data_IF_181993810360
#
_entry.id   IF_181993810360
#
_cell.length_a   1.000
_cell.length_b   1.000
_cell.length_c   1.000
_cell.angle_alpha   90.00
_cell.angle_beta   90.00
_cell.angle_gamma   90.00
#
_symmetry.space_group_name_H-M   'P 1'
#
loop_
_entity.id
_entity.type
_entity.pdbx_description
1 polymer ?
#
# COMPACT_ATOMS: atom_id res chain seq x y z
N UNK A 1 -28.96 -12.08 5.41
CA UNK A 1 -27.75 -12.82 5.64
C UNK A 1 -26.52 -12.02 4.90
N UNK A 2 -26.16 -10.90 5.86
CA UNK A 2 -25.19 -10.38 5.05
C UNK A 2 -23.52 -11.16 5.22
N UNK A 3 -23.26 -11.36 4.05
CA UNK A 3 -21.85 -11.70 3.67
C UNK A 3 -20.75 -10.94 3.81
N UNK A 4 -19.97 -10.82 4.69
CA UNK A 4 -19.05 -10.17 5.41
C UNK A 4 -17.82 -10.32 4.54
N UNK A 5 -17.18 -9.57 3.26
CA UNK A 5 -16.16 -9.85 2.73
C UNK A 5 -14.76 -9.07 3.77
N UNK A 6 -14.18 -9.73 4.24
CA UNK A 6 -12.94 -9.25 4.72
C UNK A 6 -11.91 -9.14 3.81
N UNK A 7 -11.94 -8.15 3.40
CA UNK A 7 -10.88 -7.80 2.62
C UNK A 7 -9.04 -7.40 3.59
N UNK A 8 -8.64 -8.77 3.40
CA UNK A 8 -7.25 -8.59 4.05
C UNK A 8 -6.10 -7.12 3.56
N UNK A 9 -6.18 -6.11 3.88
CA UNK A 9 -5.46 -5.41 3.36
C UNK A 9 -3.33 -5.64 3.88
N UNK A 10 -3.57 -6.26 3.10
CA UNK A 10 -1.73 -6.74 2.56
C UNK A 10 -1.13 -5.22 2.30
N UNK A 11 -0.07 -4.64 3.03
CA UNK A 11 0.81 -4.04 3.53
C UNK A 11 1.82 -4.34 2.33
N UNK A 12 1.68 -3.33 1.26
CA UNK A 12 2.78 -3.12 0.21
C UNK A 12 3.95 -3.01 0.40
N UNK A 13 4.85 -3.80 0.93
CA UNK A 13 6.10 -3.22 1.27
C UNK A 13 6.92 -2.23 -0.03
N UNK A 14 7.70 -1.06 0.70
CA UNK A 14 8.42 -0.53 -0.59
C UNK A 14 9.60 -1.22 -0.75
N UNK A 15 9.78 -1.56 -1.80
CA UNK A 15 11.35 -2.34 -2.50
C UNK A 15 12.29 -0.86 -2.59
N UNK A 16 13.14 -0.95 -1.91
CA UNK A 16 14.16 0.37 -2.50
C UNK A 16 14.64 0.13 -3.59
N UNK A 17 15.35 0.75 -4.37
CA UNK A 17 15.97 0.84 -5.65
C UNK A 17 17.34 0.16 -4.99
N UNK A 18 17.41 -1.01 -5.87
CA UNK A 18 19.31 -1.52 -5.84
C UNK A 18 19.70 -1.02 -7.00
N UNK A 19 20.29 -0.48 -7.68
CA UNK A 19 21.22 -0.43 -9.12
C UNK A 19 22.05 -1.77 -9.16
N UNK A 20 21.78 -2.59 -10.05
CA UNK A 20 22.73 -3.05 -9.86
C UNK A 20 23.35 -3.08 -11.45
N UNK A 21 24.62 -2.87 -11.40
CA UNK A 21 25.53 -2.74 -12.49
C UNK A 21 25.83 -3.99 -13.64
N UNK A 22 25.85 -3.95 -14.35
CA UNK A 22 25.98 -5.33 -15.28
C UNK A 22 27.56 -5.92 -15.49
N UNK A 23 27.65 -6.88 -15.43
CA UNK A 23 28.71 -7.97 -16.14
C UNK A 23 28.12 -8.65 -17.52
N UNK A 24 28.93 -8.49 -18.28
CA UNK A 24 28.48 -8.98 -19.39
C UNK A 24 28.89 -10.43 -19.58
N UNK A 25 27.92 -11.53 -20.14
CA UNK A 25 28.04 -12.88 -20.30
C UNK A 25 27.88 -12.96 -21.87
N UNK A 26 29.04 -13.04 -22.49
CA UNK A 26 29.53 -13.80 -24.29
C UNK A 26 28.57 -15.07 -24.16
N UNK A 27 27.31 -15.01 -24.95
CA UNK A 27 26.75 -16.02 -25.29
C UNK A 27 27.25 -16.66 -26.54
N UNK A 28 27.72 -17.84 -26.76
CA UNK A 28 28.05 -18.67 -27.88
C UNK A 28 26.71 -19.25 -28.79
N UNK A 29 26.50 -19.07 -29.96
CA UNK A 29 25.67 -18.83 -30.82
C UNK A 29 25.13 -20.35 -30.71
N UNK A 30 23.31 -20.38 -31.06
CA UNK A 30 22.64 -21.97 -30.86
C UNK A 30 21.16 -20.78 -31.71
N UNK A 31 21.13 -21.63 -32.75
CA UNK A 31 20.41 -20.45 -33.55
C UNK A 31 18.78 -21.20 -33.11
N UNK A 32 18.02 -20.62 -32.42
CA UNK A 32 16.71 -21.03 -32.42
C UNK A 32 15.74 -20.27 -33.74
N UNK A 33 14.72 -21.29 -34.01
CA UNK A 33 14.17 -21.39 -34.96
C UNK A 33 13.26 -19.80 -34.99
N UNK A 34 13.28 -18.58 -35.54
CA UNK A 34 12.51 -17.70 -35.53
C UNK A 34 11.33 -17.79 -36.55
N UNK A 35 10.22 -18.90 -35.82
CA UNK A 35 8.67 -18.34 -36.45
C UNK A 35 8.35 -17.32 -35.74
N UNK A 36 8.35 -15.96 -36.71
CA UNK A 36 7.92 -14.54 -36.86
C UNK A 36 6.20 -14.62 -37.21
N UNK A 37 6.25 -14.58 -35.73
CA UNK A 37 4.96 -15.12 -35.97
C UNK A 37 3.96 -13.49 -35.92
N UNK A 38 3.45 -13.31 -37.12
CA UNK A 38 2.69 -12.16 -37.93
C UNK A 38 2.05 -11.36 -36.61
N UNK A 39 2.70 -9.93 -36.05
CA UNK A 39 2.19 -9.56 -35.45
C UNK A 39 0.90 -8.75 -35.44
N UNK A 40 -0.73 -9.52 -35.03
CA UNK A 40 -1.94 -8.54 -35.86
C UNK A 40 -1.42 -7.06 -35.10
N UNK A 41 -1.44 -6.09 -35.96
CA UNK A 41 -1.87 -4.76 -35.36
C UNK A 41 -2.60 -4.52 -33.88
N UNK A 42 -2.26 -3.60 -32.84
CA UNK A 42 -3.26 -4.02 -31.83
C UNK A 42 -4.56 -2.97 -32.01
N UNK A 43 -5.60 -3.75 -31.66
CA UNK A 43 -6.56 -3.19 -31.33
C UNK A 43 -6.52 -1.68 -31.04
N UNK A 44 -7.43 -0.90 -31.52
CA UNK A 44 -7.12 0.44 -30.82
C UNK A 44 -7.82 0.65 -29.57
N UNK A 45 -7.21 1.02 -29.04
CA UNK A 45 -7.37 1.07 -26.95
C UNK A 45 -6.67 -0.50 -26.72
N UNK A 46 -5.86 -1.19 -27.05
CA UNK A 46 -5.65 -2.36 -25.94
C UNK A 46 -4.14 -2.25 -25.58
N UNK A 47 -3.59 -2.38 -24.58
CA UNK A 47 -1.87 -2.45 -24.13
C UNK A 47 -1.55 -3.94 -24.05
N UNK A 48 -0.44 -3.77 -24.72
CA UNK A 48 0.22 -5.24 -24.49
C UNK A 48 1.57 -5.24 -23.35
N UNK A 49 1.73 -6.20 -22.47
CA UNK A 49 3.19 -6.55 -21.96
C UNK A 49 3.45 -7.63 -21.60
N UNK A 50 4.30 -7.78 -21.27
CA UNK A 50 4.67 -9.44 -20.22
C UNK A 50 4.34 -9.71 -18.83
N UNK A 51 3.82 -10.49 -18.25
CA UNK A 51 4.04 -11.07 -17.20
C UNK A 51 4.67 -12.25 -16.47
N UNK A 52 4.68 -12.15 -15.70
CA UNK A 52 5.61 -13.74 -14.71
C UNK A 52 4.58 -13.82 -13.34
N UNK A 53 4.51 -14.96 -12.78
CA UNK A 53 3.56 -15.16 -11.86
C UNK A 53 4.41 -16.27 -10.76
N UNK A 54 4.48 -16.30 -9.93
CA UNK A 54 4.23 -17.58 -9.23
C UNK A 54 3.74 -17.89 -7.71
N UNK A 55 3.68 -19.13 -7.69
CA UNK A 55 2.57 -19.18 -5.90
C UNK A 55 2.99 -18.87 -4.92
N UNK A 56 2.57 -17.90 -4.35
CA UNK A 56 2.40 -17.40 -2.93
C UNK A 56 3.25 -18.28 -2.12
N UNK A 57 4.04 -17.98 -0.99
CA UNK A 57 4.68 -19.26 -0.20
C UNK A 57 3.75 -18.87 1.23
N UNK A 58 2.94 -17.40 1.21
CA UNK A 58 2.57 -16.86 2.71
C UNK A 58 1.28 -17.11 2.81
N UNK A 59 1.85 -17.45 3.76
CA UNK A 59 0.50 -18.04 4.92
C UNK A 59 -0.04 -17.20 5.42
N UNK A 60 -0.96 -16.54 5.55
CA UNK A 60 -1.70 -15.70 5.96
C UNK A 60 -2.27 -15.54 7.71
N UNK A 61 -2.22 -14.86 8.37
CA UNK A 61 -2.15 -14.74 9.30
C UNK A 61 -3.27 -15.51 10.35
N UNK A 62 -4.08 -15.73 9.52
CA UNK A 62 -5.52 -16.23 10.11
C UNK A 62 -5.43 -17.77 9.68
N UNK A 63 -4.44 -18.64 9.19
CA UNK A 63 -4.26 -19.75 8.83
C UNK A 63 -4.95 -19.97 7.89
N UNK A 64 -6.12 -19.59 6.78
CA UNK A 64 -6.33 -19.94 5.87
C UNK A 64 -5.78 -20.73 4.30
N UNK A 65 -5.97 -21.43 4.04
CA UNK A 65 -5.72 -22.14 3.19
C UNK A 65 -6.04 -21.39 1.71
N UNK A 66 -6.34 -20.36 1.57
CA UNK A 66 -6.19 -19.74 0.30
C UNK A 66 -4.90 -19.89 -0.72
N UNK A 67 -5.02 -20.48 -2.34
CA UNK A 67 -4.26 -20.72 -2.96
C UNK A 67 -3.26 -18.82 -3.43
N UNK A 68 -2.24 -18.17 -3.32
CA UNK A 68 -2.59 -16.84 -3.71
C UNK A 68 -1.14 -17.10 -5.21
N UNK A 69 -0.94 -16.09 -5.26
CA UNK A 69 -0.43 -15.76 -7.05
C UNK A 69 0.11 -14.38 -6.94
N UNK A 70 1.62 -14.51 -6.48
CA UNK A 70 2.16 -13.14 -7.11
C UNK A 70 2.31 -12.88 -8.60
N UNK A 71 1.73 -12.08 -9.06
CA UNK A 71 1.45 -11.68 -10.33
C UNK A 71 2.19 -10.45 -10.75
N UNK A 72 2.80 -10.09 -11.40
CA UNK A 72 3.80 -9.23 -11.55
C UNK A 72 3.81 -9.34 -13.18
N UNK A 73 3.40 -7.83 -14.02
CA UNK A 73 3.23 -7.08 -15.13
C UNK A 73 3.86 -6.33 -15.30
N UNK A 74 4.51 -6.33 -16.62
CA UNK A 74 5.85 -5.68 -17.14
C UNK A 74 5.13 -5.05 -18.28
N UNK A 75 5.02 -3.59 -18.87
CA UNK A 75 4.83 -2.91 -20.30
C UNK A 75 6.06 -3.35 -20.95
N UNK A 76 5.85 -4.08 -22.04
CA UNK A 76 7.05 -3.61 -23.30
C UNK A 76 6.43 -2.53 -24.71
N UNK A 77 7.41 -2.11 -24.84
CA UNK A 77 7.48 -1.22 -25.77
C UNK A 77 6.34 -0.08 -25.23
N UNK A 78 6.38 1.35 -25.86
CA UNK A 78 5.87 3.00 -25.68
C UNK A 78 6.77 3.28 -24.52
N UNK A 79 5.74 4.75 -24.52
CA UNK A 79 6.92 5.52 -23.65
C UNK A 79 6.63 5.56 -22.20
N UNK A 80 7.86 4.92 -21.77
CA UNK A 80 7.78 4.78 -20.43
C UNK A 80 7.91 3.19 -20.07
N UNK A 81 8.55 2.52 -19.06
CA UNK A 81 8.71 1.48 -18.65
C UNK A 81 7.84 1.18 -17.19
N UNK A 82 7.15 0.47 -17.30
CA UNK A 82 6.56 0.19 -15.87
C UNK A 82 6.35 -1.01 -15.20
N UNK A 83 6.17 -1.68 -14.08
CA UNK A 83 5.69 -3.04 -13.65
C UNK A 83 4.93 -2.57 -12.22
N UNK A 84 4.11 -3.56 -12.18
CA UNK A 84 3.51 -3.81 -11.13
C UNK A 84 3.34 -4.94 -10.81
N UNK A 85 3.24 -5.35 -9.57
CA UNK A 85 3.17 -6.69 -8.52
C UNK A 85 2.28 -6.37 -8.00
N UNK A 86 1.20 -7.88 -8.55
CA UNK A 86 0.00 -7.94 -7.18
C UNK A 86 0.03 -9.66 -6.56
N UNK A 87 -0.30 -9.52 -5.09
CA UNK A 87 -0.88 -11.25 -4.96
C UNK A 87 -2.14 -11.28 -4.99
N UNK A 88 -2.42 -12.21 -5.40
CA UNK A 88 -3.53 -12.40 -5.62
C UNK A 88 -4.56 -13.52 -5.56
N UNK A 89 -5.54 -13.84 -4.79
CA UNK A 89 -6.19 -14.74 -4.65
C UNK A 89 -6.42 -15.51 -5.77
N UNK A 90 -5.90 -17.58 -6.26
CA UNK A 90 -6.09 -17.62 -7.24
C UNK A 90 -7.68 -17.68 -7.71
N UNK A 91 -8.58 -17.41 -7.08
CA UNK A 91 -10.46 -17.19 -7.68
C UNK A 91 -10.06 -16.54 -8.67
N UNK A 92 -9.28 -15.00 -8.69
CA UNK A 92 -9.44 -13.93 -8.90
C UNK A 92 -8.35 -13.48 -10.55
N UNK A 93 -8.09 -14.90 -10.32
CA UNK A 93 -7.06 -15.64 -11.93
C UNK A 93 -8.03 -16.38 -12.88
N UNK A 94 -9.22 -15.72 -13.38
CA UNK A 94 -10.49 -16.97 -14.07
C UNK A 94 -9.96 -17.92 -15.49
N UNK A 95 -9.80 -19.12 -14.64
CA UNK A 95 -8.99 -19.71 -15.74
C UNK A 95 -7.30 -20.44 -15.64
N UNK A 96 -7.20 -20.07 -14.37
CA UNK A 96 -5.70 -20.74 -13.71
C UNK A 96 -6.46 -21.48 -12.73
N UNK A 97 -5.78 -22.46 -12.58
CA UNK A 97 -6.09 -23.75 -11.45
C UNK A 97 -4.73 -23.97 -10.95
N UNK A 98 -4.95 -25.06 -9.65
CA UNK A 98 -4.34 -25.08 -8.64
C UNK A 98 -3.13 -26.36 -9.55
N UNK A 99 -3.91 -27.06 -9.94
CA UNK A 99 -3.60 -28.26 -10.92
C UNK A 99 -2.62 -27.72 -12.12
N UNK A 100 -2.58 -26.38 -13.12
CA UNK A 100 -1.97 -25.81 -13.77
C UNK A 100 -0.59 -25.39 -12.97
N UNK A 101 -0.44 -24.67 -11.65
CA UNK A 101 0.56 -24.17 -10.89
C UNK A 101 1.20 -25.41 -10.15
N UNK A 102 0.80 -26.49 -10.22
CA UNK A 102 1.43 -27.52 -9.55
C UNK A 102 2.33 -28.41 -10.56
N UNK A 103 1.41 -28.51 -12.00
CA UNK A 103 1.86 -28.99 -13.19
C UNK A 103 3.63 -29.01 -13.22
N UNK A 104 4.44 -30.10 -13.22
CA UNK A 104 5.77 -29.69 -14.21
C UNK A 104 5.69 -28.78 -15.16
N UNK A 105 4.91 -28.69 -16.35
CA UNK A 105 4.44 -27.94 -17.10
C UNK A 105 3.37 -27.55 -17.59
N UNK A 106 2.69 -26.46 -18.06
CA UNK A 106 1.31 -25.89 -18.23
C UNK A 106 1.33 -24.98 -19.28
N UNK A 107 0.76 -25.03 -20.79
CA UNK A 107 0.10 -23.95 -21.81
C UNK A 107 -1.30 -22.93 -20.80
N UNK A 108 -1.11 -21.69 -20.19
CA UNK A 108 -2.42 -21.29 -19.17
C UNK A 108 -2.82 -20.26 -19.92
N UNK A 109 -4.25 -19.48 -20.20
CA UNK A 109 -4.67 -18.60 -20.15
C UNK A 109 -6.02 -18.62 -19.40
N UNK A 110 -5.56 -17.22 -18.96
CA UNK A 110 -6.31 -16.61 -17.68
C UNK A 110 -6.78 -15.10 -17.89
N UNK A 111 -7.97 -14.74 -17.51
CA UNK A 111 -8.32 -13.46 -17.27
C UNK A 111 -7.97 -12.82 -15.42
N UNK A 112 -7.80 -11.64 -16.00
CA UNK A 112 -7.04 -10.84 -14.37
C UNK A 112 -8.60 -9.65 -14.82
N UNK A 113 -9.77 -9.51 -14.04
CA UNK A 113 -10.76 -8.60 -14.26
C UNK A 113 -10.94 -7.55 -13.15
N UNK A 114 -10.62 -6.19 -13.86
CA UNK A 114 -11.12 -5.19 -13.14
C UNK A 114 -12.25 -4.39 -13.37
N UNK A 115 -12.93 -3.12 -12.80
CA UNK A 115 -13.95 -2.51 -13.13
C UNK A 115 -13.22 -2.17 -14.67
N UNK A 116 -12.22 -1.57 -14.42
CA UNK A 116 -11.62 -0.70 -15.50
C UNK A 116 -11.08 -1.44 -16.90
N UNK A 117 -11.00 -2.89 -16.99
CA UNK A 117 -10.45 -3.83 -17.73
C UNK A 117 -10.26 -5.11 -17.07
N UNK A 118 -9.95 -5.32 -18.44
CA UNK A 118 -8.86 -6.99 -18.48
C UNK A 118 -7.71 -6.94 -18.97
N UNK A 119 -7.16 -7.77 -17.76
CA UNK A 119 -6.05 -8.63 -18.37
C UNK A 119 -6.05 -9.40 -18.99
N UNK A 120 -5.65 -10.18 -20.51
CA UNK A 120 -5.92 -10.92 -20.85
C UNK A 120 -4.19 -11.63 -20.87
N UNK A 121 -4.47 -12.96 -20.13
CA UNK A 121 -2.61 -13.46 -20.24
C UNK A 121 -2.49 -14.82 -20.72
N UNK A 122 -1.65 -14.96 -21.22
CA UNK A 122 -1.38 -15.84 -22.05
C UNK A 122 0.30 -16.25 -22.20
N UNK A 123 0.46 -17.64 -21.94
CA UNK A 123 2.01 -18.38 -21.62
C UNK A 123 1.65 -19.62 -21.06
N UNK A 124 3.14 -20.28 -19.80
CA UNK A 124 2.84 -21.44 -19.54
C UNK A 124 3.80 -21.19 -18.41
N UNK A 125 3.01 -22.11 -17.18
CA UNK A 125 3.87 -22.55 -16.25
C UNK A 125 4.89 -23.60 -16.16
N UNK A 126 5.80 -23.84 -15.73
CA UNK A 126 6.98 -24.54 -15.35
C UNK A 126 7.12 -24.66 -13.68
N UNK A 127 6.84 -25.96 -13.18
CA UNK A 127 7.45 -25.92 -11.85
C UNK A 127 6.99 -25.12 -10.50
N UNK A 128 5.65 -24.43 -11.16
CA UNK A 128 5.37 -22.97 -9.94
C UNK A 128 5.30 -22.04 -10.49
N UNK A 129 6.48 -21.82 -11.22
CA UNK A 129 6.64 -20.23 -11.82
C UNK A 129 5.76 -20.31 -13.41
N UNK A 130 5.30 -19.05 -13.56
CA UNK A 130 4.91 -18.89 -15.17
C UNK A 130 5.25 -17.41 -15.33
N UNK A 131 5.53 -17.45 -16.90
CA UNK A 131 5.49 -16.32 -17.85
C UNK A 131 4.50 -16.52 -18.96
N UNK A 132 4.66 -15.41 -19.34
CA UNK A 132 4.23 -14.94 -20.79
C UNK A 132 4.02 -13.18 -21.06
N UNK A 133 2.34 -13.37 -21.57
CA UNK A 133 1.92 -12.00 -22.54
C UNK A 133 0.92 -11.82 -22.11
N UNK A 134 0.70 -10.37 -21.86
CA UNK A 134 -1.04 -10.14 -21.34
C UNK A 134 -1.40 -9.07 -22.42
N UNK A 135 -2.69 -8.74 -22.77
CA UNK A 135 -3.28 -7.50 -23.41
C UNK A 135 -4.32 -7.29 -22.25
N UNK A 136 -4.32 -5.74 -22.39
CA UNK A 136 -5.55 -5.15 -21.30
C UNK A 136 -6.20 -4.48 -22.25
N UNK A 137 -7.33 -4.73 -22.06
CA UNK A 137 -8.45 -4.26 -22.59
C UNK A 137 -9.41 -3.21 -21.60
N UNK A 138 -9.25 -1.53 -21.86
CA UNK A 138 -10.22 -1.02 -20.87
C UNK A 138 -11.72 -0.88 -20.99
N UNK A 139 -13.11 -1.34 -20.22
CA UNK A 139 -13.71 -1.46 -20.16
C UNK A 139 -14.32 0.05 -20.50
N UNK A 140 -15.12 -0.34 -21.90
CA UNK A 140 -15.73 0.76 -22.50
C UNK A 140 -16.96 1.45 -21.27
N UNK A 141 -17.70 0.68 -20.57
CA UNK A 141 -18.92 0.85 -19.45
C UNK A 141 -18.03 1.58 -18.39
N UNK A 142 -17.12 1.27 -18.10
CA UNK A 142 -16.40 2.17 -16.92
C UNK A 142 -15.75 3.62 -17.15
N UNK A 143 -14.99 3.64 -18.57
CA UNK A 143 -14.98 4.77 -18.84
C UNK A 143 -16.14 5.71 -19.36
N UNK A 144 -16.64 5.22 -19.87
CA UNK A 144 -18.54 6.15 -20.35
C UNK A 144 -19.04 6.55 -18.77
N UNK A 145 -19.11 5.67 -17.90
CA UNK A 145 -19.32 5.75 -16.67
C UNK A 145 -18.85 7.23 -15.99
N UNK A 146 -17.10 6.92 -15.65
CA UNK A 146 -16.43 7.92 -15.38
C UNK A 146 -16.53 8.96 -15.91
N UNK A 147 -16.79 8.96 -17.33
CA UNK A 147 -17.20 10.27 -18.25
C UNK A 147 -18.29 10.92 -17.37
N UNK A 148 -19.32 10.31 -17.49
CA UNK A 148 -20.81 11.07 -16.86
C UNK A 148 -20.18 11.48 -15.34
N UNK A 149 -19.38 11.07 -14.68
CA UNK A 149 -19.16 11.60 -12.90
C UNK A 149 -18.49 12.18 -13.15
N UNK A 150 -17.49 13.09 -14.24
CA UNK A 150 -16.92 14.62 -14.59
C UNK A 150 -15.50 14.40 -14.46
N UNK A 151 -15.07 13.00 -14.92
CA UNK A 151 -13.75 12.51 -14.87
C UNK A 151 -12.47 12.98 -16.49
N UNK A 152 -13.10 13.29 -17.14
CA UNK A 152 -13.05 14.02 -18.49
C UNK A 152 -12.78 12.31 -19.26
N UNK A 153 -11.81 12.60 -20.31
CA UNK A 153 -11.55 11.28 -21.07
C UNK A 153 -10.29 10.65 -20.61
N UNK A 154 -10.90 9.17 -20.99
CA UNK A 154 -9.94 8.43 -19.64
C UNK A 154 -9.62 7.27 -21.38
N UNK A 155 -8.04 7.56 -21.48
CA UNK A 155 -7.90 6.95 -22.29
C UNK A 155 -6.96 5.49 -21.58
N UNK A 156 -6.86 4.40 -22.76
CA UNK A 156 -6.33 3.06 -22.50
C UNK A 156 -5.27 3.36 -20.90
N UNK A 157 -4.43 4.08 -20.98
CA UNK A 157 -3.34 4.33 -20.24
C UNK A 157 -3.96 4.54 -18.68
N UNK A 158 -4.35 5.22 -18.77
CA UNK A 158 -5.11 6.14 -17.47
C UNK A 158 -6.23 4.93 -17.09
N UNK A 159 -6.97 4.10 -17.93
CA UNK A 159 -7.75 2.86 -17.40
C UNK A 159 -7.17 1.95 -17.23
N UNK A 160 -5.88 1.64 -17.40
CA UNK A 160 -5.07 0.58 -17.10
C UNK A 160 -4.98 0.98 -15.32
N UNK A 161 -3.83 2.35 -15.43
CA UNK A 161 -3.69 2.63 -14.04
C UNK A 161 -4.37 2.50 -12.82
N UNK A 162 -5.79 2.43 -13.67
CA UNK A 162 -7.18 2.65 -12.77
C UNK A 162 -7.52 1.64 -12.40
N UNK A 163 -7.36 0.61 -13.71
CA UNK A 163 -7.21 -1.55 -13.41
C UNK A 163 -5.91 -1.63 -11.71
N UNK A 164 -4.63 -1.23 -12.36
CA UNK A 164 -3.99 -2.16 -11.15
C UNK A 164 -4.05 -1.73 -10.34
N UNK A 165 -4.63 0.02 -10.03
CA UNK A 165 -5.09 0.25 -8.64
C UNK A 165 -6.73 -0.18 -8.03
N UNK A 166 -7.30 -1.01 -8.57
CA UNK A 166 -8.61 -1.58 -8.28
C UNK A 166 -9.21 0.11 -8.07
N UNK A 167 -8.94 0.81 -9.02
CA UNK A 167 -10.41 2.08 -9.01
C UNK A 167 -11.56 1.61 -9.28
N UNK A 168 -12.49 1.36 -8.08
CA UNK A 168 -14.18 0.59 -9.23
C UNK A 168 -14.59 1.76 -8.80
N UNK A 169 -15.90 1.50 -9.59
CA UNK A 169 -17.33 2.67 -9.56
C UNK A 169 -17.80 2.65 -8.22
N UNK A 170 -17.69 1.91 -7.45
CA UNK A 170 -17.53 1.62 -6.05
C UNK A 170 -16.99 2.32 -5.24
N UNK A 171 -15.80 2.27 -5.18
CA UNK A 171 -15.09 2.98 -4.56
C UNK A 171 -15.41 4.50 -4.86
N UNK A 172 -15.51 4.71 -5.87
CA UNK A 172 -15.57 6.31 -6.07
C UNK A 172 -17.28 6.41 -5.53
N UNK A 173 -18.37 5.79 -5.69
CA UNK A 173 -19.08 6.09 -5.04
C UNK A 173 -19.65 6.06 -3.38
N UNK A 174 -18.30 5.52 -2.85
CA UNK A 174 -18.48 5.38 -1.64
C UNK A 174 -18.06 6.97 -1.16
N UNK A 175 -16.86 7.29 -1.78
CA UNK A 175 -16.08 8.75 -1.38
C UNK A 175 -17.06 9.33 -1.35
N UNK A 176 -17.87 9.55 -2.54
CA UNK A 176 -19.17 10.90 -2.72
C UNK A 176 -19.99 10.73 -1.60
N UNK A 177 -20.06 8.92 -1.49
CA UNK A 177 -21.21 9.32 0.18
C UNK A 177 -20.48 10.26 1.49
N UNK A 178 -19.11 10.08 1.50
CA UNK A 178 -18.77 10.37 2.13
C UNK A 178 -18.00 11.81 1.89
N UNK A 179 -18.70 12.33 1.20
CA UNK A 179 -18.54 13.97 1.16
C UNK A 179 -16.98 14.46 0.15
N UNK A 180 -16.68 13.20 -0.60
CA UNK A 180 -15.17 13.46 -1.25
C UNK A 180 -15.53 13.53 -2.90
N UNK A 181 -16.49 13.97 -3.26
CA UNK A 181 -17.16 14.56 -4.90
C UNK A 181 -16.00 14.81 -5.42
N UNK A 182 -15.42 14.30 -6.19
CA UNK A 182 -14.76 14.90 -7.66
C UNK A 182 -13.51 14.61 -7.16
N UNK A 183 -12.45 13.83 -6.29
CA UNK A 183 -11.51 13.91 -6.09
C UNK A 183 -10.58 13.28 -7.62
N UNK A 184 -9.39 14.31 -7.49
CA UNK A 184 -8.86 13.81 -8.69
C UNK A 184 -8.34 12.12 -9.31
N UNK A 185 -8.11 11.92 -10.55
CA UNK A 185 -7.52 10.56 -10.68
C UNK A 185 -6.46 10.21 -10.03
N UNK A 186 -5.54 11.11 -10.10
CA UNK A 186 -4.25 10.45 -9.02
C UNK A 186 -4.29 11.07 -7.34
N UNK A 187 -5.47 11.14 -7.09
CA UNK A 187 -6.14 11.28 -5.67
C UNK A 187 -6.79 9.85 -5.60
N UNK A 188 -7.59 9.75 -6.21
CA UNK A 188 -8.20 8.51 -6.17
C UNK A 188 -7.16 7.34 -6.48
N UNK A 189 -6.34 6.92 -6.77
CA UNK A 189 -5.36 6.16 -7.26
C UNK A 189 -3.95 6.24 -5.88
N UNK A 190 -3.67 7.64 -5.51
CA UNK A 190 -3.02 7.29 -4.14
C UNK A 190 -4.06 7.12 -2.52
N UNK A 191 -5.28 7.46 -3.02
CA UNK A 191 -6.16 7.02 -1.65
C UNK A 191 -5.89 4.77 -1.75
N UNK A 192 -5.94 4.51 -3.11
CA UNK A 192 -5.99 3.14 -3.10
C UNK A 192 -4.52 2.64 -2.63
N UNK A 193 -3.50 3.28 -3.60
CA UNK A 193 -2.13 2.37 -3.33
C UNK A 193 -1.71 2.64 -1.50
N UNK A 194 -2.19 3.83 -0.89
CA UNK A 194 -1.92 3.94 0.69
C UNK A 194 -3.14 3.47 1.22
N UNK A 195 -3.81 2.70 0.61
CA UNK A 195 -4.74 1.60 1.71
C UNK A 195 -5.70 2.91 2.50
N UNK A 196 -5.47 4.31 2.18
CA UNK A 196 -6.83 5.16 2.74
C UNK A 196 -8.14 5.09 2.21
N UNK A 197 -8.94 3.68 3.09
CA UNK A 197 -10.37 3.20 1.97
C UNK A 197 -11.55 4.21 3.09
N UNK A 198 -12.46 3.90 2.47
CA UNK A 198 -13.65 4.86 2.83
C UNK A 198 -14.18 4.00 4.50
N UNK A 199 -13.63 3.02 4.60
CA UNK A 199 -13.70 2.63 6.01
C UNK A 199 -12.83 3.08 6.80
N UNK A 200 -11.38 3.41 6.58
CA UNK A 200 -10.14 4.44 7.16
C UNK A 200 -11.37 5.82 7.60
N UNK A 201 -11.37 6.25 6.65
CA UNK A 201 -12.37 7.71 6.56
C UNK A 201 -13.67 7.79 7.39
N UNK A 202 -14.29 6.78 7.42
CA UNK A 202 -15.36 6.74 8.08
C UNK A 202 -14.55 6.26 9.73
N UNK A 203 -14.32 5.72 9.95
CA UNK A 203 -13.39 5.33 10.95
C UNK A 203 -12.57 6.74 11.78
N UNK A 204 -11.50 7.53 11.22
CA UNK A 204 -10.97 8.79 11.46
C UNK A 204 -12.40 9.57 11.42
N UNK A 205 -13.37 9.57 10.95
CA UNK A 205 -14.48 10.71 11.02
C UNK A 205 -14.73 10.65 12.42
N UNK A 206 -14.94 9.11 12.61
CA UNK A 206 -15.92 8.42 14.21
C UNK A 206 -14.74 9.38 15.14
N UNK A 207 -13.70 9.07 14.96
CA UNK A 207 -12.72 9.91 16.20
C UNK A 207 -12.16 11.42 16.21
N UNK A 208 -13.72 11.76 15.54
CA UNK A 208 -13.45 13.78 15.45
C UNK A 208 -12.41 14.06 14.14
N UNK A 209 -12.02 13.00 13.21
CA UNK A 209 -11.14 13.47 12.32
C UNK A 209 -12.31 13.74 10.79
N UNK A 210 -12.83 14.71 10.73
CA UNK A 210 -14.13 14.95 9.67
C UNK A 210 -13.29 16.11 8.77
N UNK A 211 -13.69 15.51 6.93
CA UNK A 211 -13.38 16.27 5.97
C UNK A 211 -11.32 16.58 6.31
N UNK A 212 -10.95 15.07 6.35
CA UNK A 212 -9.71 15.34 5.87
C UNK A 212 -9.41 15.53 4.40
N UNK A 213 -8.58 16.32 3.96
CA UNK A 213 -8.05 16.18 2.63
C UNK A 213 -7.64 14.89 2.08
N UNK A 214 -7.33 14.79 0.71
CA UNK A 214 -6.78 13.24 0.37
C UNK A 214 -5.01 13.75 0.73
N UNK A 215 -4.55 14.62 0.84
CA UNK A 215 -3.10 14.50 1.19
C UNK A 215 -2.93 14.13 2.57
N UNK A 216 -3.49 14.74 3.52
CA UNK A 216 -3.52 14.00 4.57
C UNK A 216 -4.11 12.69 5.40
N UNK A 217 -5.01 12.11 4.21
CA UNK A 217 -5.63 10.93 4.46
C UNK A 217 -4.13 9.78 4.21
N UNK A 218 -3.69 10.11 3.11
CA UNK A 218 -2.26 9.90 2.47
C UNK A 218 -1.31 9.47 3.54
N UNK A 219 -1.12 11.05 3.88
CA UNK A 219 0.00 11.19 5.02
C UNK A 219 -0.16 10.21 5.79
N UNK A 220 -1.62 10.42 6.80
CA UNK A 220 -1.40 9.73 7.66
C UNK A 220 -1.23 7.84 7.66
N UNK A 221 -2.07 7.35 6.32
CA UNK A 221 -1.72 6.28 6.02
C UNK A 221 -0.37 5.40 5.64
N UNK A 222 0.41 6.48 4.99
CA UNK A 222 2.27 6.39 4.54
C UNK A 222 2.47 6.20 5.78
N UNK A 223 2.55 7.06 6.83
CA UNK A 223 2.96 7.07 8.29
C UNK A 223 2.94 6.15 9.43
N UNK A 224 1.51 5.00 8.91
CA UNK A 224 1.59 4.18 9.92
C UNK A 224 0.27 4.83 11.05
N UNK A 225 -0.80 5.95 10.81
CA UNK A 225 -1.15 6.48 11.85
C UNK A 225 -2.44 5.60 11.58
N UNK A 226 -2.95 4.44 12.02
CA UNK A 226 -3.83 3.61 12.16
C UNK A 226 -4.83 3.79 13.18
N UNK A 227 -6.55 3.72 12.89
CA UNK A 227 -7.54 3.95 13.63
C UNK A 227 -7.10 3.63 15.15
N UNK A 228 -6.37 2.13 15.86
CA UNK A 228 -6.07 1.93 16.87
C UNK A 228 -5.29 3.12 17.83
N UNK A 229 -3.87 3.12 16.54
CA UNK A 229 -2.94 4.38 17.56
C UNK A 229 -3.70 5.48 17.56
N UNK A 230 -4.60 6.14 16.80
CA UNK A 230 -5.08 7.30 16.92
C UNK A 230 -6.09 7.29 18.42
N UNK A 231 -7.10 6.03 18.32
CA UNK A 231 -7.68 5.34 19.66
C UNK A 231 -7.26 5.57 21.02
N UNK A 232 -6.30 5.70 20.60
CA UNK A 232 -4.94 4.81 22.21
C UNK A 232 -4.49 5.98 22.00
N UNK A 233 -4.01 6.71 21.04
CA UNK A 233 -3.57 8.47 21.52
C UNK A 233 -4.62 9.04 22.22
N UNK A 234 -5.73 9.05 22.01
CA UNK A 234 -6.97 9.92 22.71
C UNK A 234 -6.49 9.29 23.71
N UNK A 235 -7.31 8.10 24.15
CA UNK A 235 -7.20 7.42 25.28
C UNK A 235 -6.88 7.86 26.65
N UNK A 236 -5.48 8.52 26.13
CA UNK A 236 -4.17 8.82 27.26
C UNK A 236 -4.37 10.23 27.23
N UNK A 237 -5.16 11.41 26.83
CA UNK A 237 -5.59 12.40 26.34
C UNK A 237 -5.16 13.78 25.64
N UNK A 238 -4.74 12.78 24.90
CA UNK A 238 -4.26 13.89 23.68
C UNK A 238 -5.15 13.71 22.84
N UNK A 239 -6.58 14.48 22.67
CA UNK A 239 -7.85 14.54 22.14
C UNK A 239 -7.67 15.49 20.93
N UNK A 240 -7.70 15.52 19.42
CA UNK A 240 -8.36 16.52 18.94
C UNK A 240 -6.84 17.14 18.43
N UNK A 241 -5.88 16.58 18.28
CA UNK A 241 -4.27 16.75 17.71
C UNK A 241 -4.54 16.42 16.34
N UNK A 242 -3.61 18.12 16.02
CA UNK A 242 -3.58 17.93 14.32
C UNK A 242 -3.38 16.72 13.75
N UNK A 243 -3.28 16.33 12.23
CA UNK A 243 -3.06 15.39 11.65
C UNK A 243 -1.46 15.04 11.31
N UNK A 244 -1.04 16.36 11.71
CA UNK A 244 0.47 16.48 10.99
C UNK A 244 1.46 15.63 12.53
N UNK A 245 0.69 16.27 13.88
CA UNK A 245 1.14 16.14 15.11
C UNK A 245 1.04 14.32 15.36
N UNK A 246 -0.35 13.84 14.54
CA UNK A 246 -0.49 12.17 14.71
C UNK A 246 0.75 11.84 13.80
N UNK A 247 1.17 12.22 12.83
CA UNK A 247 1.86 11.65 11.34
C UNK A 247 3.23 11.92 12.49
N UNK A 248 3.51 13.07 12.87
CA UNK A 248 4.90 13.26 13.79
C UNK A 248 5.31 12.38 14.89
N UNK A 249 4.64 11.88 15.55
CA UNK A 249 4.04 11.08 16.57
C UNK A 249 4.52 9.92 16.25
N UNK A 250 4.17 9.43 14.82
CA UNK A 250 4.23 7.98 14.20
C UNK A 250 6.13 8.24 13.40
N UNK A 251 6.12 9.34 13.14
CA UNK A 251 7.78 9.37 12.49
C UNK A 251 8.96 9.77 13.49
N UNK A 252 8.68 9.89 14.82
CA UNK A 252 9.37 9.98 15.70
C UNK A 252 9.76 8.91 16.89
N UNK A 253 8.25 7.90 16.85
CA UNK A 253 8.02 6.58 17.65
C UNK A 253 7.89 7.20 18.34
N UNK A 254 6.68 8.04 18.52
CA UNK A 254 6.13 8.83 20.27
C UNK A 254 4.78 7.64 19.83
N UNK A 255 4.95 6.23 21.04
CA UNK A 255 3.87 4.98 21.15
C UNK A 255 3.14 5.12 21.89
N UNK A 256 1.53 4.83 22.19
CA UNK A 256 0.92 4.96 23.39
C UNK A 256 1.48 4.31 24.42
N UNK A 257 2.42 3.40 24.67
CA UNK A 257 3.55 2.79 25.54
C UNK A 257 4.68 3.76 26.26
N UNK A 258 4.96 4.22 25.14
CA UNK A 258 5.88 5.30 25.79
C UNK A 258 4.95 6.16 26.14
N UNK A 259 4.09 6.85 25.85
CA UNK A 259 3.10 8.46 26.75
C UNK A 259 2.54 7.15 27.74
N UNK A 260 2.39 6.44 28.12
CA UNK A 260 2.09 5.59 29.22
C UNK A 260 3.97 5.58 30.30
N UNK A 261 4.56 5.13 30.19
CA UNK A 261 5.33 5.08 30.78
C UNK A 261 5.86 6.16 31.25
N UNK A 262 5.87 7.71 30.36
CA UNK A 262 6.02 8.41 31.16
C UNK A 262 5.43 9.39 31.84
N UNK A 263 3.93 9.02 32.21
CA UNK A 263 2.79 9.08 32.72
C UNK A 263 3.36 8.11 33.96
N UNK A 264 3.45 7.41 33.89
CA UNK A 264 3.82 6.18 35.26
C UNK A 264 5.22 6.91 35.93
N UNK A 265 5.83 7.99 35.38
CA UNK A 265 6.99 8.57 36.12
C UNK A 265 6.33 9.56 36.64
N UNK A 266 5.52 10.44 36.50
CA UNK A 266 4.69 11.90 37.12
C UNK A 266 5.02 12.49 36.03
N UNK A 267 4.47 12.29 35.00
CA UNK A 267 4.87 13.51 33.66
C UNK A 267 3.62 13.12 33.24
N UNK A 268 2.36 13.10 33.89
CA UNK A 268 0.93 13.29 33.69
C UNK A 268 0.44 14.57 31.93
N UNK A 269 1.37 15.20 32.11
CA UNK A 269 0.58 16.71 31.29
C UNK A 269 1.88 17.05 30.11
N UNK A 270 2.38 15.91 29.54
CA UNK A 270 3.51 16.29 28.61
C UNK A 270 2.81 16.81 27.33
N UNK A 271 3.52 17.95 26.72
CA UNK A 271 2.52 18.53 25.09
C UNK A 271 3.28 17.43 23.73
N UNK A 272 2.75 17.98 23.27
CA UNK A 272 3.00 16.03 21.89
C UNK A 272 4.48 17.00 21.53
N UNK A 273 5.02 18.52 21.14
CA UNK A 273 6.24 18.61 21.14
C UNK A 273 7.17 18.33 22.15
N UNK A 274 6.85 17.92 23.38
CA UNK A 274 7.84 17.33 24.32
C UNK A 274 8.03 15.86 23.89
N UNK A 275 6.97 15.24 23.77
CA UNK A 275 7.02 13.78 23.57
C UNK A 275 7.59 13.86 22.36
N UNK A 276 8.07 14.22 21.21
CA UNK A 276 8.18 14.09 20.45
C UNK A 276 10.10 14.67 20.34
N UNK A 277 10.47 16.08 21.31
CA UNK A 277 11.72 16.29 21.15
C UNK A 277 12.47 15.05 22.76
N UNK A 278 11.56 14.22 23.76
CA UNK A 278 12.32 13.41 24.29
C UNK A 278 12.63 11.89 23.50
N UNK A 279 12.03 11.86 22.34
CA UNK A 279 12.46 10.87 21.66
C UNK A 279 13.16 11.20 20.14
N UNK A 280 13.27 12.07 20.14
CA UNK A 280 14.05 13.12 18.97
C UNK A 280 15.86 12.97 19.80
N UNK A 281 15.78 13.15 21.20
CA UNK A 281 17.12 13.39 21.86
C UNK A 281 17.18 12.13 22.88
N UNK A 282 16.29 10.75 22.45
CA UNK A 282 17.00 9.38 23.49
C UNK A 282 16.55 9.69 24.86
N UNK A 283 15.64 10.50 25.01
CA UNK A 283 14.69 10.59 26.72
C UNK A 283 14.17 9.40 26.82
N UNK A 284 14.61 7.88 27.36
CA UNK A 284 13.91 7.02 27.36
C UNK A 284 13.26 6.95 29.01
N UNK A 285 12.19 6.28 29.04
CA UNK A 285 11.93 5.79 30.55
C UNK A 285 12.97 5.16 31.55
N UNK A 286 13.96 4.61 31.18
CA UNK A 286 14.79 3.70 31.83
C UNK A 286 15.85 5.36 32.64
N UNK A 287 16.32 6.12 31.15
CA UNK A 287 17.28 7.26 31.62
C UNK A 287 16.71 8.03 32.56
N UNK A 288 15.40 8.43 32.78
CA UNK A 288 14.46 9.15 33.98
C UNK A 288 14.38 8.97 34.81
N UNK A 289 14.13 7.11 35.06
CA UNK A 289 14.34 6.82 36.41
C UNK A 289 15.53 6.69 37.07
N UNK A 290 16.63 6.83 36.30
CA UNK A 290 17.87 6.54 36.97
C UNK A 290 18.47 8.77 37.40
N UNK A 291 17.71 9.57 36.56
CA UNK A 291 17.92 10.68 36.97
C UNK A 291 17.33 10.95 38.30
N UNK A 292 16.29 10.58 38.07
CA UNK A 292 15.10 10.81 39.38
C UNK A 292 15.58 9.83 40.47
N UNK A 293 16.11 8.85 40.32
CA UNK A 293 16.71 8.18 41.54
C UNK A 293 18.26 9.45 42.33
N UNK A 294 18.65 10.33 41.06
CA UNK A 294 19.98 10.89 41.78
C UNK A 294 19.37 12.12 42.76
N UNK A 295 18.70 12.54 41.41
CA UNK A 295 18.40 14.18 41.61
C UNK A 295 16.95 14.86 41.85
N UNK A 296 16.00 13.19 42.60
CA UNK A 296 14.44 13.74 43.03
C UNK A 296 13.29 13.45 41.67
N UNK A 297 12.22 13.38 42.34
CA UNK A 297 11.19 13.38 40.58
C UNK A 297 10.59 14.36 40.28
N UNK A 298 11.42 15.51 40.26
CA UNK A 298 11.00 17.05 40.32
C UNK A 298 12.07 17.58 38.74
N UNK A 299 12.37 16.62 37.96
CA UNK A 299 13.30 16.87 37.03
C UNK A 299 12.43 17.27 35.48
N UNK A 300 12.61 18.27 35.17
CA UNK A 300 11.94 19.17 33.95
C UNK A 300 12.60 18.09 32.40
N UNK A 301 11.28 18.22 31.81
CA UNK A 301 11.76 17.89 30.32
C UNK A 301 13.08 18.14 29.49
N UNK A 302 13.09 19.95 29.64
CA UNK A 302 14.01 19.97 29.18
C UNK A 302 15.49 19.92 29.62
N UNK A 303 15.24 19.72 30.92
CA UNK A 303 16.60 19.38 32.20
C UNK A 303 17.09 18.21 31.47
N UNK A 304 15.73 17.17 31.02
CA UNK A 304 16.39 15.40 30.43
C UNK A 304 16.30 15.66 29.42
N UNK A 305 16.15 16.57 28.62
CA UNK A 305 17.08 16.88 27.34
C UNK A 305 18.37 17.12 27.03
N UNK A 306 18.60 18.11 27.91
CA UNK A 306 19.64 19.10 27.74
C UNK A 306 20.59 18.19 28.31
N UNK A 307 20.65 17.30 29.11
CA UNK A 307 21.41 16.36 29.64
C UNK A 307 21.53 15.04 28.62
N UNK A 308 20.66 14.52 27.75
CA UNK A 308 20.81 13.78 26.95
C UNK A 308 21.70 14.50 25.49
N UNK A 309 21.57 15.35 25.24
CA UNK A 309 22.11 16.25 24.34
C UNK A 309 23.88 16.97 24.82
N UNK A 310 23.99 16.98 26.27
CA UNK A 310 25.40 17.22 26.20
C UNK A 310 25.88 15.50 27.21
N UNK A 311 25.33 14.77 26.92
CA UNK A 311 25.82 13.41 27.37
C UNK A 311 26.08 13.39 28.99
N UNK A 312 25.43 14.15 29.78
CA UNK A 312 25.13 13.87 31.12
C UNK A 312 24.46 12.86 31.18
N UNK A 313 25.21 12.25 30.93
CA UNK A 313 24.97 10.45 31.98
C UNK A 313 24.58 10.30 33.26
N UNK A 314 25.62 10.96 33.79
CA UNK A 314 25.55 10.79 35.32
C UNK A 314 24.60 11.57 36.10
#
# INVERSE_FOLDING_TARGET
>A
MSTLRNRVLIASGVVGMALVVGQGWTARGGGLPTAVAKEEAPVAGALRGVWTAERSKWRGENGGTATLVELSLRRVGGRGQWNSSETLPLPELRGLTTAMLEAPSADVRFAWTRDAGTFDCQGRFETGVGAGHFTFTASAEYVSDMKRRGYGDIDVEKALRLALHDVSRSFVDELARLGYEHVPMDGLISLRIHGASPEFIKGMASLGYRKLSIDQLTSLRIHGASLEFVRDVQSLGYTGLPTDKLVSFRIHGVSPEFIRAFKALGYESLTPDQLVSMRIHGVSPEFVRRVQGRSGKDVTVDRLVSMRIHGQSE
#
